data_IF_176648123482
#
_entry.id   IF_176648123482
#
_cell.length_a   1.000
_cell.length_b   1.000
_cell.length_c   1.000
_cell.angle_alpha   90.00
_cell.angle_beta   90.00
_cell.angle_gamma   90.00
#
_symmetry.space_group_name_H-M   'P 1'
#
loop_
_entity.id
_entity.type
_entity.pdbx_description
1 polymer ?
#
# COMPACT_ATOMS: atom_id res chain seq x y z
N UNK A 1 -0.85 -4.01 3.90
CA UNK A 1 -0.84 -4.40 5.72
C UNK A 1 -1.85 -6.11 4.80
N UNK A 2 -1.29 -6.85 5.14
CA UNK A 2 -2.10 -8.74 4.78
C UNK A 2 -2.79 -8.63 6.21
N UNK A 3 -4.19 -9.38 5.85
CA UNK A 3 -5.11 -9.68 7.71
C UNK A 3 -4.12 -10.46 8.69
N UNK A 4 -4.01 -9.98 9.13
CA UNK A 4 -3.23 -10.29 10.52
C UNK A 4 -1.85 -9.74 10.67
N UNK A 5 -1.58 -8.30 10.21
CA UNK A 5 -0.15 -7.97 10.18
C UNK A 5 -0.52 -7.24 10.79
N UNK A 6 0.12 -7.19 12.06
CA UNK A 6 0.40 -5.63 12.93
C UNK A 6 1.11 -4.61 12.14
N UNK A 7 2.17 -4.42 11.00
CA UNK A 7 2.61 -3.96 10.00
C UNK A 7 2.11 -2.64 9.45
N UNK A 8 2.45 -1.36 9.98
CA UNK A 8 2.07 0.02 9.33
C UNK A 8 3.31 0.12 7.98
N UNK A 9 2.48 0.71 7.28
CA UNK A 9 3.70 1.08 5.95
C UNK A 9 4.40 2.40 6.07
N UNK A 10 5.70 1.86 5.61
CA UNK A 10 6.27 3.32 5.58
C UNK A 10 7.07 3.21 4.53
N UNK A 11 7.30 4.60 4.61
CA UNK A 11 8.16 5.67 3.79
C UNK A 11 9.67 4.89 3.48
N UNK A 12 10.35 4.18 2.35
CA UNK A 12 11.52 3.66 3.29
C UNK A 12 12.50 4.11 1.64
N UNK A 13 13.64 4.95 1.64
CA UNK A 13 14.60 5.06 0.22
C UNK A 13 15.22 3.90 0.08
N UNK A 14 15.90 3.78 -0.73
CA UNK A 14 17.14 2.87 -1.34
C UNK A 14 18.35 3.84 -1.24
N UNK A 15 19.34 2.88 -1.07
CA UNK A 15 20.90 3.86 -1.73
C UNK A 15 21.22 4.39 -2.52
N UNK A 16 20.35 4.02 -3.80
CA UNK A 16 20.55 5.15 -4.87
C UNK A 16 19.55 5.97 -5.33
N UNK A 17 19.08 6.38 -3.90
CA UNK A 17 17.84 7.53 -3.93
C UNK A 17 16.32 7.40 -4.28
N UNK A 18 16.03 5.82 -4.93
CA UNK A 18 14.42 5.87 -5.17
C UNK A 18 13.80 5.09 -4.04
N UNK A 19 12.63 5.69 -3.82
CA UNK A 19 11.69 5.94 -2.99
C UNK A 19 10.58 4.92 -2.89
N UNK A 20 10.58 3.67 -2.26
CA UNK A 20 10.00 2.41 -2.15
C UNK A 20 8.77 2.72 -0.31
N UNK A 21 7.66 2.02 -0.52
CA UNK A 21 6.85 1.63 0.33
C UNK A 21 6.29 0.71 1.00
N UNK A 22 7.12 -0.23 2.08
CA UNK A 22 7.22 -1.42 2.49
C UNK A 22 6.69 -1.33 3.94
N UNK A 23 6.19 -2.09 4.30
CA UNK A 23 5.52 -3.31 5.44
C UNK A 23 6.75 -2.77 6.90
N UNK A 24 6.37 -2.23 7.52
CA UNK A 24 7.18 -1.82 8.90
C UNK A 24 7.45 -3.01 9.62
N UNK A 25 6.64 -3.87 9.07
CA UNK A 25 6.98 -5.54 9.70
C UNK A 25 7.85 -6.64 8.92
N UNK A 26 8.68 -6.80 9.28
CA UNK A 26 9.84 -7.93 9.15
C UNK A 26 9.60 -9.09 8.28
N UNK A 27 8.38 -9.34 8.93
CA UNK A 27 7.34 -10.72 8.02
C UNK A 27 6.31 -10.73 7.02
N UNK A 28 6.50 -9.11 6.52
CA UNK A 28 5.88 -9.02 5.48
C UNK A 28 6.52 -8.66 4.32
N UNK A 29 6.97 -8.98 3.36
CA UNK A 29 7.61 -8.47 2.17
C UNK A 29 6.85 -7.95 1.28
N UNK A 30 5.69 -7.19 1.68
CA UNK A 30 4.96 -5.89 1.07
C UNK A 30 5.85 -4.79 0.52
N UNK A 31 6.13 -4.75 -0.41
CA UNK A 31 7.09 -3.97 -1.16
C UNK A 31 5.98 -2.78 -2.45
N UNK A 32 5.63 -1.79 -2.68
CA UNK A 32 5.45 -0.95 -3.57
C UNK A 32 6.07 0.19 -3.67
N UNK A 33 6.28 0.00 -5.42
CA UNK A 33 6.98 0.91 -5.80
C UNK A 33 5.86 2.53 -6.30
N UNK A 34 4.59 2.28 -6.45
CA UNK A 34 3.44 2.96 -6.54
C UNK A 34 3.47 4.01 -5.22
N UNK A 35 3.22 5.52 -5.99
CA UNK A 35 3.11 6.37 -4.69
C UNK A 35 1.22 5.71 -3.93
N UNK A 36 1.67 5.53 -2.41
CA UNK A 36 0.45 5.06 -2.24
C UNK A 36 -0.22 6.96 -1.84
N UNK A 37 -2.18 6.82 -1.77
CA UNK A 37 -2.57 7.45 -1.66
C UNK A 37 -3.03 7.15 -0.32
N UNK A 38 -3.19 8.13 0.65
CA UNK A 38 -3.70 8.48 2.18
C UNK A 38 -5.43 8.24 2.44
N UNK A 39 -5.78 7.08 1.91
CA UNK A 39 -7.57 6.68 1.49
C UNK A 39 -7.02 5.34 2.22
N UNK A 40 -8.10 5.27 3.15
CA UNK A 40 -8.68 4.05 4.10
C UNK A 40 -9.51 2.94 3.22
N UNK A 41 -8.68 1.56 2.98
CA UNK A 41 -9.49 0.84 2.03
C UNK A 41 -10.35 0.23 3.12
N UNK A 42 -11.92 0.46 2.55
CA UNK A 42 -13.23 -0.15 3.23
C UNK A 42 -13.33 -1.82 3.64
N UNK A 43 -12.73 -2.25 2.71
CA UNK A 43 -12.87 -3.98 2.62
C UNK A 43 -11.63 -4.50 3.76
N UNK A 44 -10.76 -4.09 3.87
CA UNK A 44 -9.43 -4.52 4.92
C UNK A 44 -9.27 -3.53 5.67
N UNK A 45 -9.15 -2.68 5.81
CA UNK A 45 -9.19 -1.44 7.27
C UNK A 45 -7.56 -1.25 6.68
N UNK A 46 -7.05 -1.23 5.55
CA UNK A 46 -5.60 -0.89 5.04
C UNK A 46 -5.47 0.81 5.03
N UNK A 47 -4.85 1.84 5.66
CA UNK A 47 -4.89 3.01 6.04
C UNK A 47 -4.19 3.81 4.84
N UNK A 48 -4.04 3.48 3.44
CA UNK A 48 -3.66 3.65 2.22
C UNK A 48 -4.19 2.89 1.06
N UNK A 49 -4.30 3.18 -0.17
CA UNK A 49 -4.25 2.35 -1.35
C UNK A 49 -3.40 2.61 -2.18
N UNK A 50 -2.98 2.10 -3.46
CA UNK A 50 -2.02 2.19 -4.15
C UNK A 50 -2.42 2.98 -5.62
N UNK A 51 -1.91 4.47 -6.31
CA UNK A 51 -2.21 4.49 -7.83
C UNK A 51 -2.09 3.46 -8.31
N UNK A 52 -2.79 2.76 -9.19
CA UNK A 52 -2.40 1.96 -10.73
C UNK A 52 -3.05 2.83 -11.59
N UNK A 53 -2.29 3.62 -12.15
CA UNK A 53 -2.91 4.58 -13.61
C UNK A 53 -4.11 5.73 -13.02
N UNK A 54 -5.14 5.29 -13.17
CA UNK A 54 -6.21 6.09 -12.61
C UNK A 54 -7.31 5.43 -11.95
N UNK A 55 -7.22 4.48 -11.44
CA UNK A 55 -7.57 4.02 -10.43
C UNK A 55 -6.77 3.55 -8.73
N UNK A 56 -7.16 3.37 -7.89
CA UNK A 56 -6.64 3.37 -6.42
C UNK A 56 -6.87 1.72 -6.07
N UNK A 57 -6.00 1.12 -5.99
CA UNK A 57 -6.41 0.14 -5.85
C UNK A 57 -5.54 -0.54 -4.20
N UNK A 58 -5.85 -1.77 -3.73
CA UNK A 58 -5.83 -1.93 -2.30
C UNK A 58 -4.24 -2.44 -2.61
N UNK A 59 -3.27 -2.07 -1.91
CA UNK A 59 -1.89 -3.20 -1.73
C UNK A 59 -2.06 -4.77 -0.66
N UNK A 60 -3.01 -5.03 -0.48
CA UNK A 60 -3.11 -6.12 0.35
C UNK A 60 -3.75 -7.17 -1.05
N UNK A 61 -2.77 -8.41 -0.87
CA UNK A 61 -2.99 -9.34 -2.27
C UNK A 61 -4.28 -10.19 -1.63
N UNK A 62 -4.89 -10.20 -0.27
CA UNK A 62 -6.22 -10.77 -0.05
C UNK A 62 -7.03 -9.67 0.07
N UNK A 63 -7.18 -8.16 -0.57
CA UNK A 63 -7.92 -7.82 -0.40
C UNK A 63 -7.82 -7.16 -2.08
N UNK A 64 -9.38 -7.41 -2.54
CA UNK A 64 -9.17 -7.25 -4.21
C UNK A 64 -10.04 -5.84 -4.09
N UNK A 65 -10.02 -4.91 -3.00
CA UNK A 65 -10.51 -3.68 -3.74
C UNK A 65 -10.05 -2.72 -4.36
N UNK A 66 -10.84 -2.20 -5.07
CA UNK A 66 -10.39 -1.09 -6.41
C UNK A 66 -11.41 -0.14 -6.83
N UNK A 67 -11.27 1.47 -6.78
CA UNK A 67 -12.10 2.56 -7.20
C UNK A 67 -11.27 3.15 -8.17
N UNK A 68 -11.60 4.08 -9.20
CA UNK A 68 -11.11 5.23 -9.20
C UNK A 68 -10.97 6.50 -8.65
N UNK A 69 -9.19 6.53 -9.33
CA UNK A 69 -8.97 7.83 -8.29
C UNK A 69 -9.77 9.11 -8.75
N UNK A 70 -10.94 9.11 -9.48
CA UNK A 70 -11.42 9.97 -9.60
C UNK A 70 -12.66 10.75 -8.45
N UNK A 71 -11.78 11.51 -7.53
CA UNK A 71 -12.58 12.27 -6.99
C UNK A 71 -12.78 13.53 -7.63
#
# INVERSE_FOLDING_TARGET
PVPGCNGEITIRRTKKGRTFYACSNDKCDFVAWSKPVEKKCPLCGADFLLRKGNKLICPNPKCSYEEPEQG
#
